data_IF_194116405502
#
_entry.id   IF_194116405502
#
_cell.length_a   1.000
_cell.length_b   1.000
_cell.length_c   1.000
_cell.angle_alpha   90.00
_cell.angle_beta   90.00
_cell.angle_gamma   90.00
#
_symmetry.space_group_name_H-M   'P 1'
#
loop_
_entity.id
_entity.type
_entity.pdbx_description
1 polymer ?
#
# COMPACT_ATOMS: atom_id res chain seq x y z
N UNK A 1 -8.09 -12.08 12.76
CA UNK A 1 -7.80 -11.31 11.37
C UNK A 1 -6.44 -13.06 11.68
N UNK A 2 -7.16 -13.49 9.89
CA UNK A 2 -5.93 -14.66 9.78
C UNK A 2 -4.48 -14.27 9.77
N UNK A 3 -4.08 -15.24 10.29
CA UNK A 3 -2.58 -14.76 10.41
C UNK A 3 -1.85 -16.17 9.43
N UNK A 4 -0.64 -15.54 8.56
CA UNK A 4 0.08 -15.90 8.02
C UNK A 4 1.55 -16.07 8.55
N UNK A 5 2.23 -17.11 8.99
CA UNK A 5 3.68 -17.60 8.71
C UNK A 5 4.34 -17.52 7.58
N UNK A 6 5.23 -16.16 7.67
CA UNK A 6 5.90 -15.82 6.36
C UNK A 6 7.65 -15.91 6.71
N UNK A 7 8.04 -16.69 8.20
CA UNK A 7 9.00 -16.96 8.38
C UNK A 7 10.17 -17.42 7.34
N UNK A 8 9.54 -18.16 6.33
CA UNK A 8 10.17 -19.52 5.91
C UNK A 8 10.20 -18.96 4.46
N UNK A 9 9.53 -17.78 4.17
CA UNK A 9 9.92 -17.44 3.24
C UNK A 9 10.63 -16.61 2.76
N UNK A 10 11.20 -16.97 1.78
CA UNK A 10 12.27 -15.74 0.65
C UNK A 10 11.61 -14.93 0.45
N UNK A 11 12.61 -13.82 1.08
CA UNK A 11 11.85 -12.59 0.92
C UNK A 11 11.59 -11.53 -0.49
N UNK A 12 12.28 -12.82 -1.58
CA UNK A 12 11.96 -12.47 -2.72
C UNK A 12 10.79 -12.75 -3.56
N UNK A 13 10.29 -13.82 -2.92
CA UNK A 13 8.93 -13.96 -3.38
C UNK A 13 7.58 -13.74 -2.64
N UNK A 14 8.15 -12.95 -1.62
CA UNK A 14 6.43 -11.68 -0.97
C UNK A 14 6.96 -10.54 -1.66
N UNK A 15 5.93 -10.81 -2.65
CA UNK A 15 5.76 -9.68 -3.65
C UNK A 15 4.74 -8.50 -3.36
N UNK A 16 4.80 -7.24 -3.99
CA UNK A 16 3.66 -6.41 -3.61
C UNK A 16 3.81 -5.54 -5.08
N UNK A 17 3.04 -4.42 -5.44
CA UNK A 17 3.01 -3.25 -6.62
C UNK A 17 4.30 -3.21 -6.36
N UNK A 18 5.13 -2.03 -5.62
CA UNK A 18 6.08 -1.35 -5.61
C UNK A 18 6.95 -2.28 -5.63
N UNK A 19 7.30 -3.67 -5.17
CA UNK A 19 8.17 -4.48 -5.56
C UNK A 19 7.99 -5.04 -7.23
N UNK A 20 7.53 -5.12 -7.91
CA UNK A 20 7.09 -5.41 -9.43
C UNK A 20 7.27 -4.30 -10.24
N UNK A 21 6.66 -3.08 -9.68
CA UNK A 21 7.36 -2.14 -10.60
C UNK A 21 8.83 -1.30 -10.20
N UNK A 22 9.44 -2.49 -9.14
CA UNK A 22 11.13 -2.57 -9.12
C UNK A 22 11.80 -3.07 -9.75
N UNK A 23 11.30 -4.66 -9.98
CA UNK A 23 11.24 -5.31 -10.97
C UNK A 23 11.48 -5.27 -12.56
N UNK A 24 10.22 -4.48 -12.98
CA UNK A 24 10.42 -3.65 -14.09
C UNK A 24 11.07 -3.41 -14.30
N UNK A 25 11.46 -1.97 -13.62
CA UNK A 25 12.29 -1.02 -13.90
C UNK A 25 14.04 -1.59 -13.59
N UNK A 26 14.67 -2.60 -13.06
CA UNK A 26 15.82 -3.23 -13.12
C UNK A 26 16.07 -4.14 -11.78
N UNK A 27 15.44 -5.56 -12.47
CA UNK A 27 15.66 -6.36 -11.68
C UNK A 27 16.95 -6.76 -10.86
N UNK A 28 18.24 -6.29 -11.05
CA UNK A 28 19.54 -5.96 -10.16
C UNK A 28 18.95 -5.52 -8.86
N UNK A 29 18.00 -3.96 -9.41
CA UNK A 29 17.52 -3.47 -7.96
C UNK A 29 16.90 -4.15 -7.08
N UNK A 30 15.79 -4.79 -7.95
CA UNK A 30 14.79 -6.07 -7.26
C UNK A 30 15.46 -6.74 -6.13
N UNK A 31 16.44 -7.26 -6.73
CA UNK A 31 17.21 -8.74 -6.09
C UNK A 31 17.80 -7.87 -4.72
N UNK A 32 18.85 -6.82 -4.99
CA UNK A 32 19.69 -6.22 -3.84
C UNK A 32 18.31 -5.35 -2.71
N UNK A 33 17.40 -4.98 -3.35
CA UNK A 33 16.14 -4.63 -1.88
C UNK A 33 15.61 -5.54 -1.41
N UNK A 34 14.88 -6.91 -2.38
CA UNK A 34 14.50 -8.19 -1.84
C UNK A 34 15.47 -8.65 -0.54
N UNK A 35 16.70 -8.89 -1.35
CA UNK A 35 17.55 -9.60 -0.58
C UNK A 35 18.14 -9.03 0.65
N UNK A 36 18.19 -7.69 0.90
CA UNK A 36 18.87 -6.65 2.34
C UNK A 36 20.03 -6.66 1.65
N UNK A 37 20.59 -6.45 0.64
CA UNK A 37 22.25 -6.66 0.34
C UNK A 37 22.32 -5.39 0.61
N UNK A 38 21.64 -4.14 0.89
CA UNK A 38 22.04 -2.89 1.21
C UNK A 38 20.67 -2.19 1.82
N UNK A 39 20.95 -1.13 2.69
CA UNK A 39 20.20 -0.72 3.68
C UNK A 39 19.16 0.42 2.97
N UNK A 40 17.84 -0.11 3.32
CA UNK A 40 16.71 1.03 2.51
C UNK A 40 17.24 2.62 2.38
N UNK A 41 17.12 3.16 1.21
CA UNK A 41 16.38 4.89 1.26
C UNK A 41 15.91 4.81 2.71
N UNK A 42 16.32 6.23 3.38
CA UNK A 42 15.08 6.79 4.20
C UNK A 42 14.39 7.45 3.70
N UNK A 43 13.18 7.63 3.87
CA UNK A 43 12.13 8.23 3.54
C UNK A 43 12.48 9.70 3.04
N UNK A 44 12.01 10.19 1.81
CA UNK A 44 12.25 11.41 0.99
C UNK A 44 11.12 11.95 1.60
N UNK A 45 10.82 13.34 1.37
CA UNK A 45 9.48 14.38 1.68
C UNK A 45 8.65 14.35 0.82
N UNK A 46 8.98 13.84 -0.57
CA UNK A 46 7.73 13.05 -1.07
C UNK A 46 7.18 12.14 -0.98
N UNK A 47 7.34 11.31 0.02
CA UNK A 47 7.16 10.08 0.36
C UNK A 47 6.29 10.55 1.98
N UNK A 48 7.18 11.16 2.64
CA UNK A 48 6.53 11.58 3.83
C UNK A 48 5.06 12.53 3.75
N UNK A 49 5.22 13.42 2.28
CA UNK A 49 4.01 14.33 2.35
C UNK A 49 3.03 13.18 1.71
N UNK A 50 3.02 12.88 1.07
CA UNK A 50 1.96 11.70 0.30
C UNK A 50 1.01 10.79 1.70
N UNK A 51 2.34 10.42 2.27
CA UNK A 51 1.42 9.68 3.46
C UNK A 51 0.92 10.29 4.78
N UNK A 52 1.22 11.22 5.06
CA UNK A 52 0.84 12.27 6.29
C UNK A 52 -0.55 12.64 5.19
N UNK A 53 -0.76 13.25 3.72
CA UNK A 53 -2.08 13.62 2.98
C UNK A 53 -2.84 12.42 3.20
N UNK A 54 -2.66 10.84 2.93
CA UNK A 54 -3.65 9.71 3.13
C UNK A 54 -3.80 9.82 4.55
N UNK A 55 -2.88 9.91 5.40
CA UNK A 55 -3.32 9.73 6.74
C UNK A 55 -4.61 10.81 7.33
N UNK A 56 -4.38 11.94 6.96
CA UNK A 56 -5.19 12.96 6.81
C UNK A 56 -6.58 12.48 6.47
N UNK A 57 -6.92 12.35 5.39
CA UNK A 57 -7.92 12.15 4.37
C UNK A 57 -8.76 10.97 5.03
N UNK A 58 -8.02 9.60 5.62
CA UNK A 58 -8.50 8.81 5.71
C UNK A 58 -9.00 9.15 7.45
N UNK A 59 -8.63 10.05 8.15
CA UNK A 59 -8.44 9.87 9.34
C UNK A 59 -9.64 11.03 9.33
N UNK A 60 -10.35 12.22 8.89
CA UNK A 60 -11.60 12.33 8.24
C UNK A 60 -13.00 11.53 7.96
N UNK A 61 -12.05 10.77 7.06
CA UNK A 61 -13.41 9.47 6.81
C UNK A 61 -13.72 9.31 7.89
N UNK A 62 -13.01 8.22 8.87
CA UNK A 62 -13.03 7.67 9.96
C UNK A 62 -14.08 8.23 10.91
N UNK A 63 -13.95 9.83 11.08
CA UNK A 63 -14.67 10.40 11.63
C UNK A 63 -15.90 10.54 11.52
N UNK A 64 -16.18 11.01 9.55
CA UNK A 64 -17.69 11.25 9.34
C UNK A 64 -18.62 9.89 9.51
N UNK A 65 -18.04 8.94 9.35
CA UNK A 65 -18.81 7.65 9.12
C UNK A 65 -18.83 7.67 10.74
N UNK A 66 -17.89 7.75 11.77
CA UNK A 66 -18.63 7.73 13.15
C UNK A 66 -19.66 8.34 13.43
N UNK A 67 -19.61 9.63 13.23
CA UNK A 67 -20.47 10.84 13.67
C UNK A 67 -21.87 10.63 12.47
N UNK A 68 -22.08 10.12 11.81
CA UNK A 68 -23.34 9.61 11.34
C UNK A 68 -24.03 8.01 12.38
N UNK A 69 -23.42 7.45 12.70
CA UNK A 69 -23.73 6.11 13.92
C UNK A 69 -24.26 6.99 15.24
N UNK A 70 -23.25 8.02 15.41
CA UNK A 70 -23.94 8.63 16.66
C UNK A 70 -24.64 10.25 16.59
N UNK A 71 -26.06 9.87 16.49
CA UNK A 71 -26.96 10.74 16.30
C UNK A 71 -27.09 11.85 17.06
N UNK A 72 -25.90 12.31 18.27
CA UNK A 72 -26.34 12.87 19.48
C UNK A 72 -25.21 13.52 20.01
N UNK A 73 -23.56 13.54 19.24
CA UNK A 73 -23.02 14.39 19.86
C UNK A 73 -22.27 15.73 18.41
N UNK A 74 -22.66 17.37 19.09
CA UNK A 74 -22.06 18.16 18.15
C UNK A 74 -20.15 17.95 17.92
N UNK A 75 -19.76 16.97 17.24
CA UNK A 75 -18.49 17.30 17.29
C UNK A 75 -18.21 18.10 16.28
N UNK A 76 -17.72 19.30 16.54
CA UNK A 76 -17.27 20.52 15.59
C UNK A 76 -16.27 19.99 14.74
N UNK A 77 -16.61 20.06 13.23
CA UNK A 77 -15.35 20.48 12.18
C UNK A 77 -14.14 20.44 12.41
N UNK A 78 -14.01 21.13 13.30
CA UNK A 78 -12.84 21.61 14.00
C UNK A 78 -12.02 20.29 14.69
N UNK A 79 -12.58 19.45 15.62
CA UNK A 79 -12.17 18.79 16.04
C UNK A 79 -11.67 17.39 15.17
N UNK A 80 -12.21 16.85 14.28
CA UNK A 80 -12.09 16.02 13.24
C UNK A 80 -11.16 16.75 12.56
N UNK A 81 -10.94 17.87 12.17
CA UNK A 81 -9.84 18.44 11.51
C UNK A 81 -8.12 18.04 12.46
N UNK A 82 -8.34 18.65 13.54
CA UNK A 82 -7.56 18.52 14.90
C UNK A 82 -7.28 16.76 14.57
N UNK A 83 -7.54 16.25 15.11
CA UNK A 83 -7.94 15.02 15.01
C UNK A 83 -6.48 14.76 13.70
N UNK A 84 -7.31 14.47 12.36
CA UNK A 84 -6.37 14.09 11.49
C UNK A 84 -4.72 14.72 11.36
N UNK A 85 -4.86 16.28 11.59
CA UNK A 85 -3.34 16.85 12.20
C UNK A 85 -2.76 15.88 12.78
N UNK A 86 -3.29 15.81 14.66
CA UNK A 86 -2.72 14.87 15.45
C UNK A 86 -1.78 13.84 14.46
N UNK A 87 -3.04 12.46 13.64
CA UNK A 87 -2.55 11.58 13.27
C UNK A 87 -1.43 11.86 12.31
N UNK A 88 -1.49 12.89 11.33
CA UNK A 88 -0.84 13.43 10.51
C UNK A 88 0.50 13.46 10.86
N UNK A 89 0.94 14.32 12.42
CA UNK A 89 1.82 14.60 12.78
C UNK A 89 2.93 13.30 13.40
N UNK A 90 2.24 12.63 13.72
CA UNK A 90 2.56 11.04 14.52
C UNK A 90 2.61 10.47 13.28
N UNK A 91 2.76 10.38 11.96
CA UNK A 91 3.29 10.06 11.05
C UNK A 91 4.04 10.21 10.17
N UNK A 92 4.76 11.39 10.47
CA UNK A 92 5.85 12.37 9.75
C UNK A 92 6.84 11.94 10.18
N UNK A 93 7.49 11.45 9.20
CA UNK A 93 9.11 10.73 9.37
C UNK A 93 10.25 11.77 9.08
N UNK A 94 9.87 12.85 8.23
CA UNK A 94 11.23 13.68 7.88
C UNK A 94 11.56 15.02 9.04
N UNK A 95 12.26 14.94 9.19
CA UNK A 95 12.91 16.07 9.94
C UNK A 95 12.26 17.44 9.78
N UNK A 96 11.61 18.02 10.15
CA UNK A 96 10.81 19.71 9.86
C UNK A 96 12.06 20.57 9.68
N UNK A 97 13.32 20.91 10.25
CA UNK A 97 14.56 21.36 10.06
C UNK A 97 15.04 21.18 8.24
N UNK A 98 14.76 19.47 8.46
CA UNK A 98 15.66 19.45 7.33
C UNK A 98 14.64 20.10 5.61
N UNK A 99 13.49 20.38 5.48
CA UNK A 99 12.19 20.66 4.95
C UNK A 99 12.75 22.39 4.52
N UNK A 100 12.88 22.93 2.72
CA UNK A 100 13.31 24.01 2.84
C UNK A 100 12.50 25.41 2.94
N UNK A 101 12.15 26.33 3.30
CA UNK A 101 11.23 27.21 4.21
C UNK A 101 10.65 27.51 2.64
N UNK A 102 9.55 27.55 2.49
CA UNK A 102 8.64 27.27 1.36
C UNK A 102 7.93 26.25 0.45
N UNK A 103 8.71 25.75 1.04
CA UNK A 103 8.51 24.06 -0.18
C UNK A 103 6.93 23.62 0.45
N UNK A 104 6.36 23.45 -1.14
CA UNK A 104 5.32 22.94 -1.47
C UNK A 104 4.86 21.38 -1.40
N UNK A 105 5.77 20.72 -0.40
CA UNK A 105 5.76 19.24 0.31
C UNK A 105 6.33 19.71 1.38
N UNK A 106 5.63 20.40 2.39
CA UNK A 106 6.34 20.55 4.19
C UNK A 106 4.98 20.22 4.54
N UNK A 107 5.20 19.55 5.84
CA UNK A 107 3.93 19.16 6.86
C UNK A 107 2.90 20.15 6.70
N UNK A 108 2.86 21.58 6.76
CA UNK A 108 2.11 22.51 6.75
C UNK A 108 1.39 22.81 5.68
N UNK A 109 1.57 22.60 4.44
CA UNK A 109 1.61 22.01 3.10
C UNK A 109 0.19 20.68 3.14
N UNK A 110 0.84 20.11 3.74
CA UNK A 110 0.04 18.58 3.69
C UNK A 110 -0.94 19.03 4.62
N UNK A 111 -1.00 19.90 6.08
CA UNK A 111 -2.11 20.47 6.74
C UNK A 111 -3.29 21.06 5.63
N UNK A 112 -2.56 22.13 5.29
CA UNK A 112 -3.85 22.83 4.04
C UNK A 112 -4.07 21.51 2.91
N UNK A 113 -3.34 21.10 2.33
CA UNK A 113 -4.27 19.89 2.25
C UNK A 113 -5.42 19.23 2.08
N UNK A 114 -5.75 18.86 3.86
CA UNK A 114 -6.68 17.90 4.74
C UNK A 114 -7.53 18.74 4.76
N UNK A 115 -7.60 20.17 5.15
CA UNK A 115 -8.24 21.15 5.32
C UNK A 115 -9.06 21.58 3.72
N UNK A 116 -8.63 21.47 2.55
CA UNK A 116 -9.19 21.38 1.37
C UNK A 116 -9.81 20.25 0.99
N UNK A 117 -9.70 19.33 1.31
CA UNK A 117 -10.21 17.91 1.37
C UNK A 117 -11.37 18.03 2.44
N UNK A 118 -11.43 17.97 3.56
CA UNK A 118 -12.60 18.40 4.33
C UNK A 118 -14.03 19.34 3.86
N UNK A 119 -13.13 20.22 2.97
CA UNK A 119 -14.29 21.45 3.18
C UNK A 119 -15.26 21.27 1.46
N UNK A 120 -14.25 20.61 0.45
CA UNK A 120 -14.61 21.13 -0.52
C UNK A 120 -14.72 19.54 -1.15
N UNK A 121 -14.13 18.46 -0.77
CA UNK A 121 -14.39 17.32 -1.52
C UNK A 121 -15.32 16.19 -0.57
N UNK A 122 -15.09 16.09 0.89
CA UNK A 122 -15.62 14.86 1.94
C UNK A 122 -17.20 15.07 1.69
N UNK A 123 -17.70 16.25 1.65
CA UNK A 123 -19.27 16.53 1.49
C UNK A 123 -19.58 15.67 0.67
N UNK A 124 -18.58 15.76 -0.73
CA UNK A 124 -19.51 16.12 -1.95
C UNK A 124 -19.59 13.60 -2.17
N UNK A 125 -18.20 13.53 -1.63
CA UNK A 125 -18.33 11.91 -1.58
C UNK A 125 -19.10 10.92 -0.64
N UNK A 126 -19.13 11.74 0.40
CA UNK A 126 -20.20 10.80 1.74
C UNK A 126 -21.36 11.77 1.41
N UNK A 127 -22.00 12.25 0.17
CA UNK A 127 -23.37 12.18 -0.29
C UNK A 127 -24.13 10.92 -0.55
N UNK A 128 -22.86 10.13 -1.11
CA UNK A 128 -23.41 8.94 -1.80
C UNK A 128 -23.15 7.69 -1.40
N UNK A 129 -21.79 7.26 -0.82
CA UNK A 129 -20.18 6.42 -0.42
C UNK A 129 -19.93 6.95 0.91
N UNK A 130 -19.83 5.95 1.83
CA UNK A 130 -19.52 5.80 3.17
C UNK A 130 -18.39 5.02 3.37
N UNK A 131 -17.46 5.06 4.30
CA UNK A 131 -16.72 4.46 4.82
C UNK A 131 -17.27 2.81 5.25
N UNK A 132 -16.37 1.66 4.46
CA UNK A 132 -16.47 0.40 4.52
C UNK A 132 -16.44 0.08 5.75
N UNK A 133 -17.09 -0.59 6.95
CA UNK A 133 -16.80 -1.21 8.28
C UNK A 133 -16.51 -2.58 8.03
N UNK A 134 -15.53 -3.82 8.43
CA UNK A 134 -15.46 -4.95 8.18
C UNK A 134 -15.19 -4.85 9.42
N UNK A 135 -15.72 -6.12 10.33
CA UNK A 135 -16.06 -6.90 11.79
C UNK A 135 -15.69 -5.48 13.07
N UNK A 136 -16.61 -4.42 12.40
CA UNK A 136 -16.19 -3.42 13.45
C UNK A 136 -14.40 -2.71 13.22
N UNK A 137 -14.25 -2.74 11.88
CA UNK A 137 -13.15 -2.15 12.07
C UNK A 137 -12.99 -0.82 10.10
N UNK A 138 -12.88 0.00 10.74
CA UNK A 138 -12.85 0.91 9.43
C UNK A 138 -12.18 0.23 7.96
N UNK A 139 -12.65 0.40 7.07
CA UNK A 139 -11.76 -0.13 5.47
C UNK A 139 -10.78 1.03 5.09
N UNK A 140 -9.51 1.27 5.96
CA UNK A 140 -8.29 1.76 5.61
C UNK A 140 -7.07 1.29 5.92
N UNK A 141 -6.38 1.59 4.99
CA UNK A 141 -4.86 0.38 4.76
C UNK A 141 -5.93 -1.01 5.09
N UNK A 142 -6.51 -1.44 4.29
CA UNK A 142 -6.52 -2.61 4.27
C UNK A 142 -6.60 -3.82 3.78
N UNK A 143 -5.61 -4.42 4.40
CA UNK A 143 -4.25 -5.58 4.03
C UNK A 143 -5.17 -6.70 3.89
N UNK A 144 -4.19 -7.35 2.22
CA UNK A 144 -4.46 -8.51 1.61
C UNK A 144 -3.23 -9.18 1.70
N UNK A 145 -3.39 -10.19 1.42
CA UNK A 145 -2.53 -11.25 1.20
C UNK A 145 -3.17 -12.21 -0.11
N UNK A 146 -2.50 -12.61 -1.21
CA UNK A 146 -2.50 -13.65 -2.03
C UNK A 146 -1.92 -14.36 -2.08
N UNK A 147 -2.13 -16.14 -1.55
CA UNK A 147 -1.15 -17.35 -2.23
C UNK A 147 -0.72 -17.48 -3.22
N UNK A 148 0.70 -17.61 -4.13
CA UNK A 148 0.57 -17.66 -5.27
C UNK A 148 0.90 -19.23 -5.44
N UNK A 149 1.13 -19.90 -6.81
CA UNK A 149 1.59 -20.63 -7.08
C UNK A 149 3.19 -20.62 -6.40
N UNK A 150 4.12 -21.97 -6.05
CA UNK A 150 5.59 -21.94 -5.60
C UNK A 150 5.88 -21.15 -4.68
N UNK A 151 5.32 -21.23 -3.70
CA UNK A 151 5.41 -20.47 -2.52
C UNK A 151 5.75 -18.77 -2.82
N UNK A 152 5.03 -18.53 -4.03
CA UNK A 152 4.92 -16.64 -3.79
C UNK A 152 3.36 -16.50 -2.81
N UNK A 153 3.73 -14.87 -2.30
CA UNK A 153 2.91 -14.41 -2.03
C UNK A 153 3.17 -13.00 -2.41
N UNK A 154 1.69 -12.27 -2.53
CA UNK A 154 1.04 -10.90 -3.22
C UNK A 154 0.21 -10.18 -2.16
N UNK A 155 1.38 -9.44 -1.44
CA UNK A 155 0.37 -8.50 -0.88
C UNK A 155 0.29 -6.96 -1.49
N UNK A 156 -0.65 -6.50 -0.38
CA UNK A 156 -0.81 -4.75 -0.46
C UNK A 156 -1.76 -4.24 0.34
N UNK A 157 -1.81 -3.00 0.55
CA UNK A 157 -2.78 -2.22 1.26
C UNK A 157 -3.76 -1.32 0.13
N UNK A 158 -5.52 -1.71 0.90
CA UNK A 158 -5.99 -0.99 -0.10
C UNK A 158 -6.53 0.31 0.49
N UNK A 159 -6.17 1.46 0.20
CA UNK A 159 -6.00 2.91 0.88
C UNK A 159 -7.50 3.34 1.63
N UNK A 160 -8.77 2.77 0.88
CA UNK A 160 -9.71 2.65 1.27
C UNK A 160 -10.56 1.85 0.58
N UNK A 161 -11.70 1.57 1.64
CA UNK A 161 -13.01 0.90 0.65
C UNK A 161 -14.25 2.14 0.58
N UNK A 162 -15.13 2.41 0.32
CA UNK A 162 -16.04 2.99 0.21
C UNK A 162 -17.34 1.49 -0.09
N UNK A 163 -18.47 2.06 0.76
CA UNK A 163 -19.74 1.45 0.57
C UNK A 163 -20.74 2.32 0.20
N UNK A 164 -22.00 1.81 -0.81
CA UNK A 164 -23.17 2.88 -0.80
C UNK A 164 -23.66 1.45 -0.86
N UNK A 165 -24.62 1.85 0.65
CA UNK A 165 -25.78 0.75 1.61
C UNK A 165 -26.85 0.88 0.61
N UNK A 166 -27.22 1.89 -0.07
CA UNK A 166 -28.30 1.50 -0.73
C UNK A 166 -28.78 0.91 -1.88
N UNK A 167 -27.30 0.65 -2.92
CA UNK A 167 -27.10 -0.34 -3.36
C UNK A 167 -26.25 -1.08 -3.33
N UNK A 168 -26.21 -1.63 -2.26
CA UNK A 168 -24.92 -2.42 -1.51
C UNK A 168 -23.85 -2.85 -2.48
N UNK A 169 -22.85 -2.19 -3.02
CA UNK A 169 -22.07 -1.91 -3.31
C UNK A 169 -20.50 -1.44 -2.63
N UNK A 170 -19.33 -2.29 -3.20
CA UNK A 170 -18.30 -1.45 -2.73
C UNK A 170 -17.49 -0.98 -3.67
N UNK A 171 -16.83 0.07 -3.39
CA UNK A 171 -15.86 0.87 -4.35
C UNK A 171 -14.35 0.90 -3.67
N UNK A 172 -13.30 0.97 -4.40
CA UNK A 172 -12.19 1.61 -3.90
C UNK A 172 -11.79 3.06 -4.23
N UNK A 173 -11.35 3.62 -2.79
CA UNK A 173 -10.62 5.13 -3.10
C UNK A 173 -9.14 5.12 -3.22
N UNK A 174 -8.37 5.78 -4.08
CA UNK A 174 -6.99 5.29 -3.90
C UNK A 174 -6.07 7.17 -3.80
N UNK A 175 -5.49 6.87 -2.86
CA UNK A 175 -5.07 8.27 -2.47
C UNK A 175 -3.84 8.40 -3.57
N UNK A 176 -3.30 9.43 -4.24
CA UNK A 176 -1.89 9.70 -4.96
C UNK A 176 -1.61 11.32 -4.52
N UNK A 177 -0.18 11.66 -4.59
CA UNK A 177 -0.22 12.76 -5.01
C UNK A 177 1.20 13.22 -5.75
N UNK A 178 1.25 14.41 -6.17
CA UNK A 178 1.98 14.16 -7.18
C UNK A 178 2.53 15.77 -7.19
N UNK A 179 3.67 16.33 -7.88
CA UNK A 179 4.65 17.61 -8.13
C UNK A 179 4.58 17.42 -9.75
N UNK A 180 3.54 17.37 -10.27
CA UNK A 180 3.07 17.39 -11.87
C UNK A 180 2.52 18.23 -12.46
N UNK A 181 2.83 18.96 -12.99
CA UNK A 181 2.11 19.92 -13.55
C UNK A 181 0.98 19.76 -14.58
N UNK A 182 0.92 18.53 -14.87
CA UNK A 182 0.25 17.35 -15.79
C UNK A 182 0.35 16.42 -15.01
N UNK A 183 -1.52 15.90 -14.90
CA UNK A 183 -1.58 14.48 -14.88
C UNK A 183 -1.79 13.62 -15.63
N UNK A 184 -0.66 12.87 -15.89
CA UNK A 184 -0.89 11.37 -17.10
C UNK A 184 -2.07 10.48 -16.57
N UNK A 185 -3.56 10.92 -16.97
CA UNK A 185 -4.87 10.31 -16.43
C UNK A 185 -4.64 8.47 -17.31
N UNK A 186 -3.56 7.91 -18.27
CA UNK A 186 -3.96 7.02 -18.59
C UNK A 186 -2.78 5.83 -17.45
N UNK A 187 -1.66 6.92 -16.91
CA UNK A 187 -1.30 5.97 -15.75
C UNK A 187 -2.23 5.32 -14.66
N UNK A 188 -3.13 6.14 -14.35
CA UNK A 188 -3.70 5.85 -13.48
C UNK A 188 -4.95 4.43 -13.88
N UNK A 189 -5.56 4.89 -15.05
CA UNK A 189 -6.43 3.90 -15.91
C UNK A 189 -5.81 2.71 -15.81
N UNK A 190 -4.46 2.45 -16.22
CA UNK A 190 -3.86 1.35 -16.50
C UNK A 190 -3.23 0.45 -15.05
N UNK A 191 -2.86 1.38 -14.78
CA UNK A 191 -2.91 0.93 -12.78
C UNK A 191 -2.78 -0.63 -12.59
N UNK A 192 -1.09 -1.17 -12.42
CA UNK A 192 -1.34 -2.68 -11.69
C UNK A 192 -1.97 -2.88 -10.31
N UNK A 193 -1.65 -1.74 -9.91
CA UNK A 193 -1.86 -1.87 -8.43
C UNK A 193 -4.05 -1.52 -8.71
N UNK A 194 -4.23 -0.32 -8.71
CA UNK A 194 -5.40 -0.77 -9.44
C UNK A 194 -6.51 -1.60 -9.93
N UNK A 195 -5.96 -2.30 -10.63
CA UNK A 195 -6.61 -3.21 -11.37
C UNK A 195 -6.59 -4.48 -10.21
N UNK A 196 -5.56 -4.55 -9.68
CA UNK A 196 -5.39 -6.03 -8.32
C UNK A 196 -6.72 -5.47 -7.35
N UNK A 197 -6.77 -3.98 -7.15
CA UNK A 197 -7.83 -3.80 -6.23
C UNK A 197 -9.12 -3.84 -6.37
N UNK A 198 -9.62 -3.90 -7.94
CA UNK A 198 -10.81 -4.55 -8.35
C UNK A 198 -10.73 -5.54 -8.27
N UNK A 199 -9.94 -6.65 -8.51
CA UNK A 199 -10.10 -8.02 -8.49
C UNK A 199 -9.86 -8.41 -6.60
N UNK A 200 -9.45 -8.11 -5.99
CA UNK A 200 -9.71 -8.33 -4.26
C UNK A 200 -11.03 -7.53 -3.77
N UNK A 201 -11.54 -6.33 -4.59
CA UNK A 201 -12.86 -5.87 -4.39
C UNK A 201 -13.73 -6.52 -4.47
N UNK A 202 -13.59 -7.72 -6.01
CA UNK A 202 -14.48 -8.24 -6.16
C UNK A 202 -14.66 -9.66 -5.98
N UNK A 203 -14.01 -10.18 -5.60
CA UNK A 203 -13.93 -11.42 -3.54
C UNK A 203 -14.19 -11.15 -2.58
N UNK A 204 -14.05 -9.72 -1.99
CA UNK A 204 -14.64 -9.68 -0.66
C UNK A 204 -16.26 -8.97 -0.63
N UNK A 205 -16.58 -8.47 -1.83
CA UNK A 205 -17.97 -8.31 -2.09
C UNK A 205 -18.57 -9.12 -2.25
N UNK A 206 -18.09 -10.54 -2.50
CA UNK A 206 -19.22 -11.26 -3.01
C UNK A 206 -18.77 -12.46 -1.53
N UNK A 207 -18.19 -12.15 -0.64
CA UNK A 207 -17.89 -12.72 0.65
C UNK A 207 -18.92 -12.04 1.64
N UNK A 208 -19.32 -10.68 0.96
CA UNK A 208 -20.73 -10.54 1.97
C UNK A 208 -22.22 -10.24 1.65
N UNK A 209 -21.90 -10.85 0.65
CA UNK A 209 -23.52 -10.41 -0.17
C UNK A 209 -23.64 -8.75 -0.64
N UNK A 210 -22.11 -8.32 -1.10
CA UNK A 210 -22.32 -7.59 -1.77
C UNK A 210 -22.36 -7.60 -3.32
N UNK A 211 -22.18 -6.49 -4.45
CA UNK A 211 -20.98 -6.37 -5.52
C UNK A 211 -20.21 -5.17 -5.47
N UNK A 212 -19.40 -5.73 -6.14
CA UNK A 212 -18.34 -4.97 -6.43
C UNK A 212 -18.50 -4.00 -7.83
N UNK A 213 -18.07 -2.44 -7.40
CA UNK A 213 -18.65 -1.26 -8.18
C UNK A 213 -16.67 -1.34 -9.10
N UNK A 214 -16.41 -1.92 -9.93
CA UNK A 214 -15.29 -1.68 -10.92
C UNK A 214 -14.18 -0.37 -10.73
N UNK A 215 -15.15 0.90 -10.40
CA UNK A 215 -14.54 1.35 -10.33
C UNK A 215 -13.91 1.87 -9.68
N UNK A 216 -12.55 2.30 -9.96
CA UNK A 216 -11.32 2.89 -8.50
C UNK A 216 -11.21 4.23 -8.75
N UNK A 217 -11.70 5.21 -7.50
CA UNK A 217 -11.68 6.53 -7.51
C UNK A 217 -10.60 7.29 -7.30
N UNK A 218 -9.38 7.35 -7.87
CA UNK A 218 -8.21 8.36 -7.77
C UNK A 218 -8.27 9.17 -7.26
N UNK A 219 -8.34 10.15 -5.78
CA UNK A 219 -7.83 11.18 -5.43
C UNK A 219 -6.40 11.50 -5.19
N UNK A 220 -6.51 12.59 -6.58
CA UNK A 220 -4.92 13.13 -6.89
C UNK A 220 -4.42 14.43 -6.22
N UNK A 221 -3.68 14.42 -5.55
CA UNK A 221 -3.20 16.13 -4.96
C UNK A 221 -2.58 16.30 -5.55
N UNK A 222 -2.40 17.47 -6.72
CA UNK A 222 -1.20 18.04 -6.92
C UNK A 222 -0.75 19.17 -6.22
N UNK A 223 0.70 19.25 -5.70
CA UNK A 223 1.35 19.88 -5.35
C UNK A 223 1.69 21.34 -5.78
N UNK A 224 1.58 21.26 -7.34
CA UNK A 224 1.75 22.48 -7.55
C UNK A 224 0.69 23.66 -7.69
N UNK A 225 -0.32 23.32 -8.07
CA UNK A 225 -1.36 23.81 -8.24
C UNK A 225 -2.34 23.40 -6.92
N UNK A 226 -2.02 22.98 -5.59
CA UNK A 226 -2.80 22.54 -4.27
C UNK A 226 -4.26 22.48 -4.48
N UNK A 227 -4.59 21.66 -5.62
CA UNK A 227 -5.89 21.24 -6.00
C UNK A 227 -6.17 19.73 -5.73
N UNK A 228 -6.74 19.28 -5.74
CA UNK A 228 -7.06 18.05 -5.80
C UNK A 228 -8.31 17.67 -6.90
N UNK A 229 -7.74 16.84 -7.64
CA UNK A 229 -8.71 16.58 -8.78
C UNK A 229 -9.23 14.52 -8.31
N UNK A 230 -10.26 14.23 -8.75
CA UNK A 230 -10.51 13.06 -8.57
C UNK A 230 -10.67 12.50 -10.28
N UNK A 231 -10.36 10.86 -10.58
CA UNK A 231 -10.77 10.47 -11.34
C UNK A 231 -11.29 9.32 -11.52
N UNK A 232 -12.45 8.81 -11.62
CA UNK A 232 -13.19 7.55 -11.75
C UNK A 232 -12.52 6.28 -12.86
N UNK A 233 -11.70 5.36 -12.48
CA UNK A 233 -11.46 4.81 -13.55
C UNK A 233 -11.90 2.95 -13.68
N UNK A 234 -12.83 2.69 -14.67
CA UNK A 234 -13.69 1.17 -14.44
C UNK A 234 -12.39 0.35 -15.38
N UNK A 235 -12.24 -0.84 -14.29
CA UNK A 235 -11.08 -1.87 -14.15
C UNK A 235 -11.55 -2.80 -15.04
N UNK A 236 -11.80 -2.85 -16.40
CA UNK A 236 -12.27 -3.57 -17.03
C UNK A 236 -12.62 -5.39 -17.13
N UNK A 237 -13.44 -6.59 -16.77
CA UNK A 237 -13.24 -7.64 -16.48
C UNK A 237 -11.69 -8.40 -17.08
N UNK A 238 -12.05 -7.87 -18.64
CA UNK A 238 -10.33 -8.06 -19.23
C UNK A 238 -8.64 -7.55 -18.32
N UNK A 239 -9.09 -6.73 -18.11
CA UNK A 239 -7.88 -5.95 -17.53
C UNK A 239 -8.02 -7.15 -16.24
N UNK A 240 -9.00 -7.41 -15.48
CA UNK A 240 -9.07 -8.50 -14.06
C UNK A 240 -8.06 -9.08 -14.35
N UNK A 241 -8.86 -10.05 -15.35
CA UNK A 241 -7.98 -11.36 -15.83
C UNK A 241 -7.11 -11.22 -16.20
N UNK A 242 -6.67 -10.50 -16.64
CA UNK A 242 -4.86 -10.36 -17.35
C UNK A 242 -4.02 -9.96 -16.31
N UNK A 243 -4.63 -9.16 -15.34
CA UNK A 243 -3.93 -8.97 -14.04
C UNK A 243 -3.45 -10.47 -13.07
N UNK A 244 -4.26 -11.21 -13.00
CA UNK A 244 -3.95 -12.39 -13.04
C UNK A 244 -2.81 -13.40 -13.56
N UNK A 245 -2.70 -13.46 -14.91
CA UNK A 245 -2.18 -13.67 -15.69
C UNK A 245 -0.42 -13.07 -15.70
N UNK A 246 -0.58 -11.96 -15.56
CA UNK A 246 0.23 -11.21 -15.28
C UNK A 246 1.15 -11.73 -13.75
N UNK A 247 0.82 -11.63 -12.89
CA UNK A 247 1.04 -11.73 -11.40
C UNK A 247 1.64 -13.54 -11.58
N UNK A 248 1.44 -14.61 -12.57
CA UNK A 248 2.17 -15.47 -12.72
C UNK A 248 3.43 -15.22 -13.58
N UNK A 249 3.08 -14.66 -14.80
CA UNK A 249 4.76 -14.25 -15.35
C UNK A 249 5.61 -13.41 -14.79
N UNK A 250 4.93 -12.78 -13.76
CA UNK A 250 6.09 -12.61 -12.85
C UNK A 250 7.08 -13.08 -11.81
N UNK A 251 6.12 -14.14 -11.53
CA UNK A 251 6.63 -15.05 -10.35
C UNK A 251 7.31 -16.52 -11.29
N UNK A 252 6.88 -16.83 -12.82
CA UNK A 252 7.89 -17.15 -13.39
C UNK A 252 9.28 -16.78 -13.49
N UNK A 253 9.14 -15.33 -13.85
CA UNK A 253 10.35 -14.36 -14.72
C UNK A 253 11.56 -14.65 -13.23
N UNK A 254 10.87 -14.31 -12.10
CA UNK A 254 11.62 -14.46 -11.15
C UNK A 254 12.15 -16.13 -10.86
N UNK A 255 11.40 -17.03 -11.20
CA UNK A 255 12.05 -18.17 -11.02
C UNK A 255 13.08 -18.35 -11.79
N UNK A 256 12.59 -18.06 -13.18
CA UNK A 256 14.20 -17.75 -13.91
C UNK A 256 15.66 -17.18 -13.68
N UNK A 257 15.46 -15.67 -13.03
CA UNK A 257 16.38 -15.04 -12.63
C UNK A 257 17.37 -16.11 -11.34
N UNK A 258 16.50 -16.65 -10.76
CA UNK A 258 16.76 -17.69 -9.52
C UNK A 258 17.84 -18.20 -9.72
N UNK A 259 17.32 -19.57 -11.03
CA UNK A 259 17.68 -20.50 -11.40
C UNK A 259 18.65 -20.20 -12.04
N UNK A 260 18.41 -18.59 -13.08
CA UNK A 260 20.11 -18.92 -13.62
C UNK A 260 21.17 -18.11 -12.49
N UNK A 261 20.93 -17.37 -11.56
CA UNK A 261 22.13 -17.06 -10.64
C UNK A 261 21.94 -15.88 -11.14
N UNK A 262 20.73 -15.04 -12.27
CA UNK A 262 21.23 -13.72 -12.45
C UNK A 262 20.16 -12.73 -12.57
N UNK A 263 20.53 -11.67 -11.67
CA UNK A 263 19.02 -10.52 -12.33
C UNK A 263 19.81 -9.58 -13.03
N UNK A 264 19.35 -9.12 -14.41
CA UNK A 264 20.15 -8.38 -14.98
C UNK A 264 19.91 -6.85 -14.59
N UNK A 265 21.21 -5.97 -15.33
CA UNK A 265 21.10 -4.64 -15.14
C UNK A 265 20.18 -3.66 -15.93
N UNK A 266 19.49 -2.99 -15.81
CA UNK A 266 18.92 -1.78 -16.90
C UNK A 266 19.28 -0.55 -16.36
N UNK A 267 20.31 0.02 -17.38
CA UNK A 267 21.08 1.01 -18.04
C UNK A 267 20.17 2.53 -17.57
N UNK A 268 19.23 2.26 -17.96
CA UNK A 268 18.10 3.75 -18.11
C UNK A 268 17.89 3.64 -17.11
N UNK A 269 17.49 3.04 -15.75
CA UNK A 269 16.81 3.09 -14.65
C UNK A 269 18.26 3.20 -13.59
N UNK A 270 19.43 3.68 -13.96
CA UNK A 270 20.54 3.78 -12.83
C UNK A 270 20.14 5.84 -12.82
N UNK A 271 19.69 6.09 -13.88
CA UNK A 271 19.49 7.77 -13.52
C UNK A 271 17.75 8.02 -13.98
N UNK A 272 16.67 8.55 -12.96
CA UNK A 272 15.62 8.43 -13.23
C UNK A 272 14.94 9.69 -12.58
N UNK A 273 14.22 10.62 -12.81
CA UNK A 273 13.98 11.82 -12.57
C UNK A 273 15.29 12.54 -11.81
N UNK A 274 16.02 12.81 -12.37
CA UNK A 274 17.19 13.48 -11.92
C UNK A 274 17.80 13.05 -10.42
N UNK A 275 17.57 11.63 -10.25
CA UNK A 275 17.95 11.19 -9.20
C UNK A 275 19.04 10.14 -9.77
N UNK A 276 20.52 9.48 -9.19
CA UNK A 276 20.89 8.52 -9.24
C UNK A 276 20.05 7.04 -8.38
N UNK A 277 20.50 6.02 -9.17
CA UNK A 277 19.86 4.57 -8.30
C UNK A 277 20.81 4.82 -7.23
N UNK A 278 20.24 4.68 -5.95
CA UNK A 278 20.25 4.36 -4.40
C UNK A 278 21.85 3.20 -4.30
N UNK A 279 21.75 2.26 -5.20
CA UNK A 279 22.38 1.36 -5.51
C UNK A 279 23.63 1.12 -6.59
N UNK A 280 23.88 2.35 -7.44
CA UNK A 280 24.80 3.02 -8.18
C UNK A 280 25.98 2.12 -7.93
N UNK A 281 26.40 2.60 -6.81
CA UNK A 281 28.06 2.30 -6.21
C UNK A 281 28.39 0.02 -6.19
N UNK A 282 26.93 -0.10 -5.71
CA UNK A 282 27.38 -1.65 -5.13
C UNK A 282 26.57 -2.13 -6.16
N UNK A 283 25.97 -2.26 -7.00
CA UNK A 283 24.71 -3.27 -8.51
C UNK A 283 25.82 -4.06 -9.37
N UNK A 284 27.00 -3.91 -9.64
CA UNK A 284 28.20 -4.29 -9.95
C UNK A 284 28.88 -5.75 -9.23
N UNK A 285 28.70 -5.25 -7.67
CA UNK A 285 29.37 -6.58 -7.04
C UNK A 285 28.85 -7.79 -6.97
N UNK A 286 29.57 -8.82 -7.07
CA UNK A 286 28.69 -10.14 -6.51
C UNK A 286 27.81 -9.95 -5.64
N UNK A 287 27.05 -10.91 -5.30
CA UNK A 287 26.11 -11.33 -3.96
C UNK A 287 27.05 -11.71 -2.62
N UNK A 288 27.90 -12.73 -2.95
CA UNK A 288 28.83 -13.05 -1.93
C UNK A 288 29.47 -11.61 -1.00
N UNK A 289 29.76 -10.66 -2.02
CA UNK A 289 30.75 -9.64 -1.32
C UNK A 289 29.32 -8.81 -0.75
N UNK A 290 28.42 -8.49 -0.95
CA UNK A 290 27.02 -7.62 -0.63
C UNK A 290 26.94 -8.52 0.76
N UNK A 291 26.46 -9.82 0.61
CA UNK A 291 25.84 -10.74 1.94
C UNK A 291 26.91 -9.99 3.05
N UNK A 292 28.50 -10.23 2.95
CA UNK A 292 29.37 -9.94 4.01
C UNK A 292 28.79 -8.60 4.66
N UNK A 293 28.11 -7.74 4.28
CA UNK A 293 27.78 -6.06 4.24
C UNK A 293 26.17 -6.22 4.56
N UNK A 294 25.72 -7.42 5.19
CA UNK A 294 24.23 -7.86 5.52
C UNK A 294 24.33 -7.15 6.37
N UNK A 295 23.34 -5.65 6.64
CA UNK A 295 23.02 -4.60 8.14
C UNK A 295 21.82 -5.71 8.63
N UNK A 296 22.43 -5.72 9.42
CA UNK A 296 21.61 -6.95 10.54
C UNK A 296 20.57 -6.04 11.32
N UNK A 297 20.38 -4.81 10.86
CA UNK A 297 19.68 -4.13 12.17
C UNK A 297 18.97 -2.96 11.10
N UNK A 298 18.38 -3.24 9.99
CA UNK A 298 17.14 -3.09 9.34
C UNK A 298 15.91 -2.75 10.00
N UNK A 299 14.88 -1.83 10.09
CA UNK A 299 13.90 -2.24 10.87
C UNK A 299 12.84 -2.74 9.95
N UNK A 300 12.40 -3.90 9.77
CA UNK A 300 12.10 -4.39 8.80
C UNK A 300 10.35 -3.90 8.49
N UNK A 301 9.94 -4.25 7.44
CA UNK A 301 8.64 -3.46 7.02
C UNK A 301 7.20 -4.24 8.27
N UNK A 302 7.63 -5.35 9.08
CA UNK A 302 7.27 -5.54 10.45
C UNK A 302 6.73 -4.48 11.52
N UNK A 303 8.07 -4.18 11.91
CA UNK A 303 8.63 -2.87 12.72
C UNK A 303 7.93 -1.76 12.55
N UNK A 304 8.18 -1.64 10.98
CA UNK A 304 6.84 -0.47 10.66
C UNK A 304 5.30 -0.82 11.10
N UNK A 305 4.92 -2.08 10.74
CA UNK A 305 3.53 -2.35 11.03
C UNK A 305 3.10 -2.24 12.44
N UNK A 306 4.32 -3.15 13.49
CA UNK A 306 4.34 -3.45 14.78
C UNK A 306 4.22 -1.74 15.65
N UNK A 307 5.06 -0.97 14.78
CA UNK A 307 5.77 0.53 15.80
C UNK A 307 3.84 1.33 15.66
N UNK A 308 3.17 1.37 14.94
CA UNK A 308 2.12 1.86 15.20
C UNK A 308 0.87 1.59 16.11
N UNK A 309 0.79 1.07 16.52
CA UNK A 309 -0.21 0.76 17.72
C UNK A 309 -0.10 1.90 18.62
N UNK A 310 -1.01 2.75 19.30
CA UNK A 310 -0.99 3.50 20.39
C UNK A 310 -0.86 2.81 21.43
N UNK A 311 -0.85 1.70 21.40
CA UNK A 311 -0.79 0.67 23.01
C UNK A 311 0.39 0.24 23.47
N UNK A 312 1.87 0.35 21.63
CA UNK A 312 2.77 0.25 21.97
C UNK A 312 4.25 1.69 21.97
N UNK A 313 3.03 2.46 21.69
CA UNK A 313 3.82 3.87 22.30
C UNK A 313 3.45 4.22 23.72
N UNK A 314 2.28 3.61 23.97
CA UNK A 314 1.94 3.99 25.61
C UNK A 314 2.38 2.81 26.67
N UNK A 315 2.86 2.06 26.41
CA UNK A 315 3.65 0.57 26.91
C UNK A 315 5.52 1.35 26.68
N UNK A 316 5.71 2.18 25.32
CA UNK A 316 7.44 2.49 25.45
C UNK A 316 6.88 3.73 26.45
N UNK A 317 6.18 4.54 26.67
CA UNK A 317 6.18 5.49 27.89
C UNK A 317 5.45 5.21 29.42
N UNK A 318 5.60 3.90 29.73
CA UNK A 318 5.00 3.53 31.21
C UNK A 318 6.76 3.68 31.24
N UNK A 319 6.31 4.77 32.49
CA UNK A 319 7.91 4.81 33.38
C UNK A 319 8.17 3.56 33.90
N UNK A 320 9.04 2.32 33.23
CA UNK A 320 9.30 1.33 33.71
C UNK A 320 10.95 1.87 35.10
N UNK A 321 10.64 1.48 36.54
CA UNK A 321 11.64 1.47 37.18
C UNK A 321 13.27 1.29 36.44
N UNK A 322 13.67 2.95 36.91
CA UNK A 322 15.67 2.54 36.34
C UNK A 322 16.06 1.56 37.14
N UNK A 323 16.34 1.01 38.06
CA UNK A 323 17.13 0.42 38.73
C UNK A 323 18.09 -0.67 37.30
N UNK A 324 19.27 -0.58 37.33
CA UNK A 324 20.53 -1.38 36.59
C UNK A 324 20.79 -1.12 35.28
N UNK A 325 21.36 0.16 35.32
CA UNK A 325 22.42 -0.20 34.03
C UNK A 325 24.47 0.16 34.47
N UNK A 326 24.59 -1.41 35.53
CA UNK A 326 26.57 -1.27 35.43
C UNK A 326 26.61 -1.40 33.69
N UNK A 327 27.36 -0.49 33.50
CA UNK A 327 28.11 -0.77 32.40
C UNK A 327 29.32 -1.91 32.66
N UNK A 328 29.38 -2.33 31.91
CA UNK A 328 30.63 -3.57 31.48
C UNK A 328 30.68 -3.19 29.98
N UNK A 329 32.21 -3.23 29.75
CA UNK A 329 32.83 -3.48 28.62
C UNK A 329 33.35 -4.67 28.64
N UNK A 330 33.01 -5.29 27.83
CA UNK A 330 34.39 -6.30 27.10
C UNK A 330 33.76 -6.99 25.78
N UNK A 331 34.10 -6.47 24.82
CA UNK A 331 34.09 -6.87 23.81
C UNK A 331 34.20 -8.76 23.63
N UNK A 332 33.47 -9.84 23.07
CA UNK A 332 33.87 -10.99 22.33
C UNK A 332 32.75 -10.46 21.35
N UNK A 333 32.89 -10.74 19.86
CA UNK A 333 31.69 -10.84 19.08
C UNK A 333 32.28 -12.34 18.98
N UNK A 334 30.61 -12.62 19.71
CA UNK A 334 30.49 -14.19 19.14
C UNK A 334 29.10 -13.96 17.77
N UNK A 335 29.76 -14.32 16.97
CA UNK A 335 28.88 -14.92 15.76
C UNK A 335 27.69 -16.08 16.35
N UNK A 336 26.58 -15.01 16.99
CA UNK A 336 25.53 -16.14 17.19
C UNK A 336 24.65 -15.74 15.91
N UNK A 337 24.21 -16.79 14.74
CA UNK A 337 23.12 -16.67 14.20
C UNK A 337 21.82 -16.24 14.87
N UNK A 338 21.34 -14.63 14.46
CA UNK A 338 19.74 -14.62 15.37
C UNK A 338 19.38 -15.25 14.96
N UNK A 339 18.53 -15.66 15.83
CA UNK A 339 17.54 -16.59 15.92
C UNK A 339 16.22 -15.98 15.52
N UNK A 340 16.01 -16.35 13.93
CA UNK A 340 14.76 -15.91 13.42
C UNK A 340 13.68 -15.65 13.89
N UNK A 341 13.52 -14.17 14.46
CA UNK A 341 12.13 -13.99 14.90
C UNK A 341 11.06 -14.61 14.02
N UNK A 342 9.96 -14.97 14.77
CA UNK A 342 9.20 -16.30 14.23
C UNK A 342 8.40 -14.28 13.43
N UNK A 343 8.12 -14.30 12.18
CA UNK A 343 7.88 -13.10 11.68
C UNK A 343 6.27 -13.54 11.31
N UNK A 344 5.19 -13.00 11.85
CA UNK A 344 3.40 -13.50 11.63
C UNK A 344 2.92 -12.07 11.40
N UNK A 345 2.66 -12.03 10.47
CA UNK A 345 1.75 -10.95 9.60
C UNK A 345 0.64 -10.56 9.81
N UNK A 346 -0.31 -9.89 10.31
CA UNK A 346 -1.69 -9.93 10.50
C UNK A 346 -2.47 -9.07 9.06
N UNK A 347 -3.18 -9.81 8.44
CA UNK A 347 -3.80 -9.54 7.07
C UNK A 347 -5.10 -9.68 7.22
N UNK A 348 -6.14 -8.23 7.11
CA UNK A 348 -7.80 -8.80 7.13
C UNK A 348 -8.32 -9.95 6.44
N UNK A 349 -7.57 -10.06 5.29
CA UNK A 349 -7.77 -11.44 4.11
C UNK A 349 -6.91 -11.97 3.19
N UNK A 350 -6.94 -13.26 3.87
CA UNK A 350 -6.29 -13.97 2.94
C UNK A 350 -6.80 -15.25 2.55
N UNK A 351 -6.28 -14.77 0.65
CA UNK A 351 -6.90 -15.39 -0.70
C UNK A 351 -6.10 -15.84 -1.28
N UNK A 352 -6.86 -17.39 -1.52
CA UNK A 352 -5.58 -18.29 -2.73
C UNK A 352 -6.17 -17.57 -4.12
N UNK A 353 -4.92 -17.77 -5.23
CA UNK A 353 -4.96 -17.72 -6.12
C UNK A 353 -5.89 -18.57 -7.09
N UNK A 354 -6.14 -19.91 -6.71
CA UNK A 354 -7.39 -20.59 -7.44
C UNK A 354 -9.28 -19.73 -7.15
N UNK A 355 -9.12 -19.40 -5.84
CA UNK A 355 -10.20 -18.46 -5.43
C UNK A 355 -10.44 -17.02 -6.21
N UNK A 356 -9.47 -16.39 -6.68
CA UNK A 356 -9.61 -15.32 -7.46
C UNK A 356 -10.03 -15.75 -8.91
N UNK A 357 -8.60 -16.86 -9.81
CA UNK A 357 -9.11 -17.24 -11.02
C UNK A 357 -10.72 -17.70 -11.15
N UNK A 358 -10.73 -18.73 -10.17
CA UNK A 358 -12.66 -19.31 -10.26
C UNK A 358 -13.24 -18.07 -10.54
N UNK A 359 -13.15 -17.19 -9.70
CA UNK A 359 -13.91 -15.74 -9.79
C UNK A 359 -14.12 -15.31 -10.67
N UNK A 360 -13.03 -15.18 -11.82
CA UNK A 360 -12.96 -13.94 -12.79
C UNK A 360 -13.53 -15.03 -14.00
N UNK A 361 -13.48 -16.69 -13.89
CA UNK A 361 -14.53 -16.79 -14.85
C UNK A 361 -15.35 -17.63 -14.41
N UNK A 362 -16.25 -17.10 -13.39
CA UNK A 362 -17.62 -17.43 -13.20
C UNK A 362 -17.91 -15.25 -13.66
N UNK A 363 -17.55 -14.73 -13.42
CA UNK A 363 -17.63 -13.40 -14.00
C UNK A 363 -17.87 -13.55 -15.57
N UNK A 364 -16.73 -13.75 -16.09
CA UNK A 364 -16.82 -14.12 -18.06
C UNK A 364 -17.49 -15.17 -18.60
N UNK A 365 -18.26 -16.13 -17.56
CA UNK A 365 -19.47 -17.04 -18.24
C UNK A 365 -20.80 -16.23 -18.24
N UNK A 366 -20.65 -15.21 -16.80
CA UNK A 366 -21.96 -14.98 -16.75
C UNK A 366 -22.27 -13.32 -18.06
N UNK A 367 -21.03 -12.90 -18.25
CA UNK A 367 -21.40 -12.06 -19.44
C UNK A 367 -21.34 -12.56 -20.88
N UNK A 368 -20.84 -13.42 -21.18
CA UNK A 368 -21.21 -14.48 -22.09
C UNK A 368 -22.67 -14.62 -22.37
N UNK A 369 -23.35 -15.14 -21.11
CA UNK A 369 -24.71 -15.26 -21.35
C UNK A 369 -25.53 -14.40 -21.43
N UNK A 370 -25.22 -12.96 -20.86
CA UNK A 370 -25.87 -11.98 -20.97
C UNK A 370 -26.13 -11.53 -22.88
N UNK A 371 -24.52 -11.79 -23.18
CA UNK A 371 -24.53 -11.64 -24.61
C UNK A 371 -25.10 -12.15 -25.74
N UNK A 372 -25.23 -13.40 -25.32
CA UNK A 372 -25.61 -14.25 -26.07
C UNK A 372 -26.97 -15.10 -26.21
N UNK A 373 -27.93 -14.68 -24.81
CA UNK A 373 -29.31 -13.84 -24.15
C UNK A 373 -30.19 -12.83 -25.02
N UNK A 374 -29.84 -12.29 -25.84
CA UNK A 374 -29.73 -10.92 -26.11
C UNK A 374 -30.18 -10.70 -27.84
N UNK A 375 -29.37 -12.52 -28.49
CA UNK A 375 -29.79 -12.51 -29.55
C UNK A 375 -30.75 -13.38 -29.97
N UNK A 376 -31.62 -13.70 -29.36
CA UNK A 376 -32.94 -14.07 -30.08
C UNK A 376 -33.26 -12.89 -30.88
N UNK A 377 -33.35 -13.01 -32.00
CA UNK A 377 -33.76 -12.19 -33.28
C UNK A 377 -34.82 -12.81 -33.62
N UNK A 378 -36.39 -12.45 -33.03
CA UNK A 378 -37.60 -12.98 -33.52
C UNK A 378 -37.58 -12.66 -35.92
N UNK A 379 -37.52 -13.78 -35.79
CA UNK A 379 -37.39 -13.87 -37.27
C UNK A 379 -39.37 -13.86 -37.76
#
# INVERSE_FOLDING_TARGET
MPQINLTNVIPIKLLSHSSIETLHSCPRKFEIYRMNYAPKEKGTIDTAFGHAVGVGVQELLISKSANETLTTTNTSLLSEYQNAIWKMFLSWEVDIDEVKPKSKKSFHAACLAVEKYQQQLLPLLTSEWELAYFEGKPAVELGFIIKLPNDYYYRGYVDAVLVNKKEKRFRVLELKTTGLNVVDVAQYKNSFQGVGYGVILDKLAASLDYSADYYVDYLVYKTVSQEFLTFPFLKTNYQRAKWLSQLLVETETIDLYLQKELFPTHGESCYNFYRQCQYFGICERENSELQVKKVTNLPTDEEFASAWSIDNLLAMNSPTDSKNNSLDTQTSVVYNEPAVKEVIEEFDFVITFEELVARQYENLASIQQEVTGNFEIDM
#
